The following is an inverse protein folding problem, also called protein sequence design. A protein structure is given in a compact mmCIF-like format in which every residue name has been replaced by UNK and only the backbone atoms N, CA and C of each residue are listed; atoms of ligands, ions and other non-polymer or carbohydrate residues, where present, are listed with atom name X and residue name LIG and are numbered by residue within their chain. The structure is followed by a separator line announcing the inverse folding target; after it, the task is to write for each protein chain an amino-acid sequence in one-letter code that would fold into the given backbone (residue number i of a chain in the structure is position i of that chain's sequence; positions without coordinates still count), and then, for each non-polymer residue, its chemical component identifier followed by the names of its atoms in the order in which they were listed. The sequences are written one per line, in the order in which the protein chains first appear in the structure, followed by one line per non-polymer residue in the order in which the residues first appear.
data_IF_915556790314
#
_entry.id   IF_915556790314
#
_cell.length_a   1.000
_cell.length_b   1.000
_cell.length_c   1.000
_cell.angle_alpha   90.00
_cell.angle_beta   90.00
_cell.angle_gamma   90.00
#
_symmetry.space_group_name_H-M   'P 1'
#
loop_
_entity.id
_entity.type
_entity.pdbx_description
1 polymer ?
#
# COMPACT_ATOMS: atom_id res chain seq x y z
N UNK A 1 -13.33 -2.31 4.13
CA UNK A 1 -14.15 -1.96 5.21
C UNK A 1 -13.47 -0.66 5.65
N UNK A 2 -13.89 0.44 6.13
CA UNK A 2 -13.44 1.43 6.40
C UNK A 2 -13.93 1.65 8.05
N UNK A 3 -13.12 1.24 9.35
CA UNK A 3 -13.71 0.93 10.90
C UNK A 3 -14.10 2.66 10.73
N UNK A 4 -13.16 3.88 10.51
CA UNK A 4 -13.22 4.89 10.64
C UNK A 4 -14.15 5.88 9.28
N UNK A 5 -14.88 5.23 8.82
CA UNK A 5 -15.75 5.98 7.66
C UNK A 5 -16.34 7.59 8.13
N UNK A 6 -15.96 8.49 7.54
CA UNK A 6 -16.74 9.42 7.88
C UNK A 6 -18.87 9.88 8.10
N UNK A 7 -18.72 9.98 9.37
CA UNK A 7 -19.72 10.17 9.73
C UNK A 7 -21.12 11.27 8.67
N UNK A 8 -21.97 10.66 8.33
CA UNK A 8 -23.21 11.65 7.54
C UNK A 8 -23.46 12.78 8.72
N UNK A 9 -22.85 13.94 9.12
CA UNK A 9 -23.23 14.78 9.85
C UNK A 9 -25.05 15.20 9.82
N UNK A 10 -25.53 15.42 8.45
CA UNK A 10 -27.16 15.25 8.00
C UNK A 10 -27.79 14.25 8.74
N UNK A 11 -27.56 13.34 8.88
CA UNK A 11 -28.09 12.00 9.67
C UNK A 11 -29.87 11.60 8.70
N UNK A 12 -29.43 11.90 7.27
CA UNK A 12 -30.51 11.57 6.19
C UNK A 12 -29.81 10.45 5.24
N UNK A 13 -28.81 9.86 5.89
CA UNK A 13 -28.60 8.37 5.45
C UNK A 13 -27.21 7.63 6.30
N UNK A 14 -26.98 6.28 6.01
CA UNK A 14 -25.54 6.57 6.70
C UNK A 14 -24.07 6.70 5.93
N UNK A 15 -23.01 6.98 7.03
CA UNK A 15 -21.78 7.32 6.23
C UNK A 15 -21.44 6.56 5.41
N UNK A 16 -20.22 6.38 4.63
CA UNK A 16 -20.10 5.72 3.77
C UNK A 16 -18.46 4.98 4.39
N UNK A 17 -19.31 3.76 5.10
CA UNK A 17 -18.17 3.04 5.32
C UNK A 17 -17.40 2.01 4.97
N UNK A 18 -17.25 1.96 3.90
CA UNK A 18 -16.55 0.96 2.55
C UNK A 18 -16.69 1.97 1.30
N UNK A 19 -15.47 1.18 0.54
CA UNK A 19 -14.84 1.40 -0.70
C UNK A 19 -14.68 -0.31 -1.91
N UNK A 20 -15.68 0.36 -2.61
CA UNK A 20 -15.00 -1.38 -3.62
C UNK A 20 -14.10 -1.48 -4.45
N UNK A 21 -13.36 -2.42 -4.63
CA UNK A 21 -12.49 -2.87 -5.39
C UNK A 21 -12.85 -4.29 -6.69
N UNK A 22 -12.63 -3.65 -7.58
CA UNK A 22 -12.69 -5.09 -8.85
C UNK A 22 -11.39 -5.34 -8.77
N UNK A 23 -11.58 -7.08 -9.02
CA UNK A 23 -10.73 -7.67 -9.17
C UNK A 23 -11.31 -8.51 -10.52
N UNK A 24 -10.28 -8.21 -11.53
CA UNK A 24 -10.28 -9.51 -12.76
C UNK A 24 -8.66 -9.97 -13.22
N UNK A 25 -9.09 -11.21 -13.96
CA UNK A 25 -7.81 -11.92 -13.98
C UNK A 25 -7.87 -12.38 -15.76
N UNK A 26 -7.01 -12.60 -16.59
CA UNK A 26 -6.71 -13.05 -17.56
C UNK A 26 -7.54 -14.09 -17.65
N UNK A 27 -7.98 -14.49 -18.94
CA UNK A 27 -8.73 -15.84 -19.31
C UNK A 27 -7.63 -17.23 -18.68
N UNK A 28 -8.92 -17.97 -17.70
CA UNK A 28 -7.98 -18.74 -17.25
C UNK A 28 -8.05 -18.84 -15.60
N UNK A 29 -7.37 -19.86 -14.76
CA UNK A 29 -7.25 -19.55 -13.07
C UNK A 29 -6.87 -18.25 -12.63
N UNK A 30 -8.04 -17.74 -12.10
CA UNK A 30 -7.65 -16.98 -10.95
C UNK A 30 -6.61 -17.24 -10.28
N UNK A 31 -5.84 -16.01 -10.09
CA UNK A 31 -4.57 -16.08 -8.64
C UNK A 31 -5.21 -15.63 -7.57
N UNK A 32 -5.13 -15.80 -6.43
CA UNK A 32 -5.29 -15.42 -4.88
C UNK A 32 -4.48 -16.26 -3.77
N UNK A 33 -3.50 -15.54 -3.23
CA UNK A 33 -2.78 -16.20 -2.20
C UNK A 33 -3.42 -15.92 -0.69
N UNK A 34 -4.71 -15.59 -0.96
CA UNK A 34 -5.20 -15.51 0.77
C UNK A 34 -5.67 -16.76 1.36
N UNK A 35 -6.08 -17.93 0.38
CA UNK A 35 -7.01 -19.22 0.97
C UNK A 35 -7.93 -18.33 0.83
N UNK A 36 -8.59 -19.59 2.45
CA UNK A 36 -9.99 -18.96 2.51
C UNK A 36 -10.85 -18.04 3.07
N UNK A 37 -9.70 -16.85 3.27
CA UNK A 37 -10.43 -15.68 3.40
C UNK A 37 -11.17 -14.83 2.36
N UNK A 38 -12.08 -14.00 2.88
CA UNK A 38 -13.20 -13.04 2.54
C UNK A 38 -11.89 -12.12 1.46
N UNK A 39 -12.74 -11.98 0.23
CA UNK A 39 -11.99 -10.81 -0.18
C UNK A 39 -12.17 -8.96 0.39
N UNK A 40 -12.33 -9.24 1.67
CA UNK A 40 -13.00 -8.01 2.52
C UNK A 40 -11.25 -7.85 3.39
N UNK A 41 -11.03 -6.22 3.01
CA UNK A 41 -9.93 -5.64 3.80
C UNK A 41 -10.73 -4.93 4.53
N UNK A 42 -10.09 -4.79 6.07
CA UNK A 42 -11.09 -3.69 6.74
C UNK A 42 -9.52 -2.90 7.69
N UNK A 43 -9.43 -1.67 7.02
CA UNK A 43 -8.21 -1.07 7.14
C UNK A 43 -9.04 0.72 8.04
N UNK A 44 -8.09 1.35 8.57
CA UNK A 44 -8.32 2.87 8.98
C UNK A 44 -8.26 3.50 7.54
N UNK A 45 -8.50 4.50 7.26
CA UNK A 45 -8.03 5.69 6.09
C UNK A 45 -6.93 6.17 6.86
N UNK A 46 -6.16 7.29 5.79
CA UNK A 46 -5.06 8.05 7.03
C UNK A 46 -5.32 9.18 7.21
N UNK A 47 -5.51 9.54 8.21
CA UNK A 47 -6.23 10.77 9.09
C UNK A 47 -5.20 11.61 8.88
N UNK A 48 -5.96 13.28 8.69
CA UNK A 48 -5.34 14.11 8.91
C UNK A 48 -3.99 14.90 9.82
N UNK A 49 -4.27 13.66 11.10
CA UNK A 49 -2.87 14.19 12.22
C UNK A 49 -2.16 13.14 11.52
N UNK A 50 -2.13 12.16 11.00
CA UNK A 50 -1.37 10.86 10.55
C UNK A 50 -0.02 11.42 10.28
N UNK A 51 1.29 10.52 11.14
CA UNK A 51 2.69 11.30 10.43
C UNK A 51 2.85 10.56 9.73
N UNK A 52 1.96 9.63 8.84
CA UNK A 52 2.27 8.84 7.33
C UNK A 52 1.86 9.81 6.61
N UNK A 53 1.16 10.70 6.78
CA UNK A 53 -0.02 11.59 5.53
C UNK A 53 1.18 12.78 4.96
N UNK A 54 0.71 12.64 3.76
CA UNK A 54 2.27 13.38 2.44
C UNK A 54 1.65 14.57 2.33
N UNK A 55 0.54 14.62 2.91
CA UNK A 55 0.14 15.98 1.70
C UNK A 55 -1.20 15.71 0.73
N UNK A 56 -1.14 14.72 0.09
CA UNK A 56 -2.43 13.59 -0.63
C UNK A 56 -3.48 13.84 -0.17
N UNK A 57 -4.03 13.90 -0.85
CA UNK A 57 -5.90 14.02 -0.67
C UNK A 57 -6.57 12.93 -0.39
N UNK A 58 -6.13 11.74 -1.04
CA UNK A 58 -6.39 10.68 -1.27
C UNK A 58 -5.97 9.46 -1.64
N UNK A 59 -4.40 9.88 -0.15
CA UNK A 59 -3.49 8.75 -0.17
C UNK A 59 -4.50 7.41 0.61
N UNK A 60 -4.25 6.25 -0.01
CA UNK A 60 -4.62 5.21 0.24
C UNK A 60 -3.70 4.48 1.61
N UNK A 61 -4.41 3.87 2.45
CA UNK A 61 -3.62 3.15 3.47
C UNK A 61 -2.68 2.22 3.03
N UNK A 62 -1.27 2.43 3.57
CA UNK A 62 0.05 1.72 3.39
C UNK A 62 -0.40 -0.32 3.54
N UNK A 63 -1.15 -0.18 4.64
CA UNK A 63 -1.45 -1.62 5.10
C UNK A 63 -2.67 -2.44 4.06
N UNK A 64 -3.40 -1.54 3.63
CA UNK A 64 -4.58 -1.96 2.79
C UNK A 64 -3.78 -2.54 1.41
N UNK A 65 -3.11 -2.04 1.02
CA UNK A 65 -1.66 -1.67 -0.16
C UNK A 65 -1.23 -3.16 -0.34
N UNK A 66 -0.46 -3.41 1.34
CA UNK A 66 0.47 -4.28 1.46
C UNK A 66 -0.55 -5.58 1.25
N UNK A 67 -1.74 -6.07 2.07
CA UNK A 67 -2.42 -7.00 1.76
C UNK A 67 -2.69 -7.18 0.52
N UNK A 68 -3.36 -6.01 -0.53
CA UNK A 68 -3.41 -6.44 -2.16
C UNK A 68 -2.72 -7.00 -2.84
N UNK A 69 -1.39 -6.54 -2.80
CA UNK A 69 -0.13 -6.95 -3.50
C UNK A 69 0.10 -8.34 -2.91
N UNK A 70 0.34 -8.71 -1.68
CA UNK A 70 0.50 -10.34 -0.96
C UNK A 70 -0.67 -11.07 -1.53
N UNK A 71 -1.33 -10.76 -1.40
CA UNK A 71 -3.19 -11.66 -1.74
C UNK A 71 -3.11 -11.82 -3.42
N UNK A 72 -2.75 -11.00 -4.17
CA UNK A 72 -2.48 -11.26 -5.59
C UNK A 72 -1.50 -11.33 -6.34
N UNK A 73 -0.30 -11.48 -5.80
CA UNK A 73 1.38 -11.93 -6.59
C UNK A 73 2.25 -12.06 -5.53
N UNK A 74 3.77 -12.73 -6.24
CA UNK A 74 4.20 -13.25 -5.48
C UNK A 74 5.30 -12.35 -5.49
N UNK A 75 6.44 -12.76 -4.67
CA UNK A 75 7.86 -12.17 -4.51
C UNK A 75 8.50 -11.84 -5.94
N UNK A 76 9.05 -10.87 -6.15
CA UNK A 76 9.76 -10.72 -7.24
C UNK A 76 9.01 -10.60 -8.83
N UNK A 77 7.60 -10.48 -8.56
CA UNK A 77 6.69 -9.98 -9.64
C UNK A 77 6.61 -8.47 -9.62
N UNK A 78 6.44 -7.94 -10.86
CA UNK A 78 5.90 -6.64 -11.22
C UNK A 78 4.77 -5.88 -11.14
N UNK A 79 4.50 -4.86 -10.48
CA UNK A 79 2.95 -3.94 -9.99
C UNK A 79 3.22 -2.96 -11.11
N UNK A 80 2.32 -2.73 -11.95
CA UNK A 80 1.91 -1.50 -12.72
C UNK A 80 0.70 -0.93 -11.71
N UNK A 81 1.48 0.88 -11.46
CA UNK A 81 0.48 1.35 -11.06
C UNK A 81 0.52 3.20 -11.83
N UNK A 82 -0.57 3.15 -12.51
CA UNK A 82 -0.64 4.14 -13.40
C UNK A 82 -1.36 5.41 -12.85
N UNK A 83 -1.94 5.22 -11.71
CA UNK A 83 -2.53 6.36 -10.70
C UNK A 83 -1.14 6.45 -9.20
N UNK A 84 -0.19 6.75 -9.55
CA UNK A 84 0.22 6.31 -8.25
C UNK A 84 0.45 7.53 -7.02
N UNK A 85 -0.14 8.46 -7.82
CA UNK A 85 -0.14 9.24 -6.54
C UNK A 85 0.85 9.76 -5.27
N UNK A 86 0.72 9.91 -3.99
CA UNK A 86 1.79 9.65 -3.19
C UNK A 86 3.03 8.23 -3.08
N UNK A 87 2.39 7.74 -4.03
CA UNK A 87 3.70 6.41 -4.09
C UNK A 87 3.50 5.49 -3.10
N UNK A 88 2.26 5.04 -2.76
CA UNK A 88 1.96 4.02 -1.43
C UNK A 88 2.08 2.39 -1.89
N UNK A 89 1.23 2.22 -3.42
CA UNK A 89 1.85 1.26 -4.06
C UNK A 89 3.50 0.78 -3.90
N UNK A 90 4.02 1.69 -4.21
CA UNK A 90 5.37 1.43 -4.31
C UNK A 90 6.43 1.40 -3.10
N UNK A 91 6.08 1.64 -2.26
CA UNK A 91 6.51 1.72 -0.77
C UNK A 91 5.87 0.26 -0.55
N UNK A 92 4.77 0.00 -0.39
CA UNK A 92 4.19 -1.67 -0.30
C UNK A 92 5.09 -2.46 -1.33
N UNK A 93 5.31 -2.34 -2.42
CA UNK A 93 5.92 -2.80 -3.70
C UNK A 93 7.77 -3.39 -2.82
N UNK A 94 7.97 -2.37 -2.20
CA UNK A 94 9.61 -2.28 -2.06
C UNK A 94 9.45 -3.10 -0.51
N UNK A 95 8.79 -3.17 0.47
CA UNK A 95 8.34 -3.99 1.83
C UNK A 95 8.09 -5.25 1.60
N UNK A 96 7.62 -5.45 0.17
CA UNK A 96 7.28 -7.18 -0.22
C UNK A 96 7.73 -7.46 -1.32
N UNK A 97 9.05 -7.08 -1.61
CA UNK A 97 10.01 -7.30 -2.36
C UNK A 97 9.67 -7.78 -3.79
N UNK A 98 8.72 -6.55 -4.15
CA UNK A 98 8.24 -6.84 -6.02
C UNK A 98 8.48 -5.72 -6.77
N UNK A 99 9.05 -5.72 -7.60
CA UNK A 99 8.99 -4.67 -8.60
C UNK A 99 7.62 -3.59 -8.66
N UNK A 100 8.77 -2.31 -8.99
CA UNK A 100 7.54 -1.23 -9.04
C UNK A 100 7.59 -0.33 -10.33
N UNK A 101 6.40 -0.49 -11.23
CA UNK A 101 6.25 0.58 -12.03
C UNK A 101 5.40 1.68 -12.10
N UNK A 102 5.47 3.15 -11.67
CA UNK A 102 4.06 4.12 -11.06
C UNK A 102 4.31 4.94 -12.25
N UNK A 103 3.25 5.84 -12.93
CA UNK A 103 2.82 6.91 -13.29
C UNK A 103 2.23 7.93 -12.56
N UNK A 104 2.55 9.05 -12.53
CA UNK A 104 1.90 10.03 -11.63
C UNK A 104 2.34 11.68 -11.93
N UNK A 105 1.05 12.23 -12.72
CA UNK A 105 1.12 13.64 -13.65
C UNK A 105 1.11 14.33 -13.22
N UNK A 106 1.01 15.00 -11.45
CA UNK A 106 1.13 15.90 -10.49
C UNK A 106 2.66 15.89 -10.31
N UNK A 107 3.63 16.85 -10.80
CA UNK A 107 5.35 16.73 -10.49
C UNK A 107 5.57 16.53 -8.69
N UNK A 108 4.35 17.54 -8.26
CA UNK A 108 4.77 17.55 -6.56
C UNK A 108 4.37 16.38 -6.06
N UNK A 109 3.45 15.45 -6.02
CA UNK A 109 3.12 13.78 -6.37
C UNK A 109 3.84 13.05 -6.77
N UNK A 110 4.39 12.90 -7.71
CA UNK A 110 5.63 12.64 -8.48
C UNK A 110 7.11 12.61 -7.72
N UNK A 111 7.37 13.78 -6.86
CA UNK A 111 8.54 13.77 -6.44
C UNK A 111 8.64 13.23 -4.67
N UNK A 112 7.04 13.48 -4.10
CA UNK A 112 6.95 12.98 -2.81
C UNK A 112 6.85 11.05 -3.11
N UNK A 113 6.58 10.79 -4.06
CA UNK A 113 6.15 9.17 -4.17
C UNK A 113 7.85 8.65 -4.58
N UNK A 114 8.21 9.26 -5.29
CA UNK A 114 9.91 8.94 -5.57
C UNK A 114 10.55 8.90 -4.35
N UNK A 115 10.48 10.13 -3.40
CA UNK A 115 11.53 10.28 -2.19
C UNK A 115 10.95 9.17 -1.36
N UNK A 116 9.50 8.87 -0.96
CA UNK A 116 8.73 8.45 -0.30
C UNK A 116 9.99 6.47 -0.31
N UNK A 117 9.12 6.19 -1.81
CA UNK A 117 10.09 4.68 -2.13
C UNK A 117 11.15 4.77 -2.16
N UNK A 118 12.14 5.32 -2.50
CA UNK A 118 13.56 5.75 -2.05
C UNK A 118 13.54 5.19 -0.67
N UNK A 119 13.47 6.27 0.27
CA UNK A 119 13.39 6.05 1.82
C UNK A 119 13.55 5.35 2.22
N UNK A 120 12.24 4.27 1.48
CA UNK A 120 12.16 2.86 2.40
C UNK A 120 12.53 2.04 1.47
N UNK A 121 13.75 2.26 0.68
CA UNK A 121 14.53 1.06 0.13
C UNK A 121 15.36 1.73 1.13
N UNK A 122 16.01 2.27 1.62
CA UNK A 122 17.22 2.52 2.39
C UNK A 122 17.36 2.59 3.71
N UNK A 123 16.07 2.22 4.11
CA UNK A 123 15.36 1.65 5.85
C UNK A 123 15.47 0.77 5.69
N UNK A 124 15.37 -0.39 4.55
CA UNK A 124 14.96 -1.79 4.53
C UNK A 124 17.04 -2.44 4.68
N UNK A 125 17.51 -1.31 3.42
CA UNK A 125 19.58 -1.81 3.38
C UNK A 125 20.06 -1.94 4.93
N UNK A 126 19.44 -0.51 5.55
CA UNK A 126 19.85 -0.41 7.19
C UNK A 126 19.78 -1.19 7.93
N UNK A 127 18.40 -2.01 8.15
CA UNK A 127 17.40 -2.93 8.79
C UNK A 127 18.49 -4.32 8.47
N UNK A 128 18.77 -4.54 7.54
CA UNK A 128 19.18 -5.85 7.17
C UNK A 128 20.71 -5.71 7.42
N UNK A 129 21.54 -4.65 7.22
CA UNK A 129 23.03 -4.32 7.52
C UNK A 129 22.97 -4.85 9.30
N UNK A 130 21.71 -4.19 10.06
CA UNK A 130 22.18 -3.62 11.38
C UNK A 130 21.25 -5.58 12.05
N UNK A 131 20.77 -6.15 11.54
CA UNK A 131 20.54 -7.45 11.08
C UNK A 131 21.64 -8.61 11.20
N UNK A 132 22.57 -8.48 10.07
CA UNK A 132 23.73 -9.00 10.36
C UNK A 132 24.68 -8.64 11.11
N UNK A 133 25.00 -7.79 11.69
CA UNK A 133 25.85 -6.96 12.39
C UNK A 133 25.71 -7.74 13.76
N UNK A 134 24.55 -8.08 14.47
CA UNK A 134 23.57 -8.62 15.61
C UNK A 134 24.35 -10.20 15.53
N UNK A 135 23.70 -10.59 14.40
CA UNK A 135 24.23 -11.88 14.24
C UNK A 135 25.67 -12.20 14.71
N UNK A 136 26.70 -11.09 13.94
CA UNK A 136 27.95 -11.46 14.12
C UNK A 136 28.78 -11.22 15.06
N UNK A 137 27.62 -10.55 16.50
CA UNK A 137 28.11 -10.09 17.47
C UNK A 137 27.92 -11.50 18.51
N UNK A 138 26.88 -12.36 18.12
CA UNK A 138 26.27 -13.09 18.96
C UNK A 138 26.94 -14.75 18.80
N UNK A 139 28.24 -14.34 18.01
CA UNK A 139 29.05 -15.98 17.79
C UNK A 139 30.28 -15.57 18.61
#
# INVERSE_FOLDING_TARGET
IKPDGMPQYSGDRPGMGYESIVIAHPPGRSRWNGGGRSGIWITPKVGAADRIRTGHETQKPLALMEALIRDFTDPGETILDPFAGSGTTGVACKRLGRAFIGWELDPKYHAIAERRIRDTKEQLEIGMALTKAKQEVLL
#
